data_IF_384865161118
#
_entry.id   IF_384865161118
#
_cell.length_a   1.000
_cell.length_b   1.000
_cell.length_c   1.000
_cell.angle_alpha   90.00
_cell.angle_beta   90.00
_cell.angle_gamma   90.00
#
_symmetry.space_group_name_H-M   'P 1'
#
loop_
_entity.id
_entity.type
_entity.pdbx_description
1 polymer ?
#
# COMPACT_ATOMS: atom_id res chain seq x y z
N UNK A 1 12.99 -6.04 -12.94
CA UNK A 1 11.90 -6.22 -13.19
C UNK A 1 11.07 -5.75 -12.48
N UNK A 2 10.11 -4.92 -12.48
CA UNK A 2 8.87 -4.49 -12.19
C UNK A 2 8.17 -4.73 -11.30
N UNK A 3 7.79 -4.46 -9.90
CA UNK A 3 6.33 -5.16 -9.64
C UNK A 3 5.50 -4.27 -9.05
N UNK A 4 4.51 -3.58 -9.27
CA UNK A 4 3.37 -3.19 -8.91
C UNK A 4 2.36 -3.69 -7.73
N UNK A 5 2.43 -3.05 -6.62
CA UNK A 5 1.54 -3.33 -5.39
C UNK A 5 0.63 -1.77 -5.56
N UNK A 6 -0.68 -2.40 -5.81
CA UNK A 6 -2.03 -2.03 -5.82
C UNK A 6 -2.87 -2.50 -4.54
N UNK A 7 -3.20 -1.08 -3.48
CA UNK A 7 -3.77 -1.70 -2.29
C UNK A 7 -4.39 -0.64 -1.78
N UNK A 8 -4.64 -1.18 -0.30
CA UNK A 8 -5.21 0.08 0.54
C UNK A 8 -4.38 0.16 1.59
N UNK A 9 -5.03 1.41 2.73
CA UNK A 9 -3.95 1.37 3.83
C UNK A 9 -3.01 0.42 4.16
N UNK A 10 -3.25 -0.84 4.45
CA UNK A 10 -1.91 -1.52 4.82
C UNK A 10 0.03 -1.54 4.13
N UNK A 11 -0.96 -1.23 2.61
CA UNK A 11 0.27 -1.15 1.69
C UNK A 11 0.99 0.42 2.09
N UNK A 12 0.58 0.86 2.96
CA UNK A 12 1.25 2.15 3.07
C UNK A 12 1.92 2.23 4.54
N UNK A 13 3.08 3.81 4.52
CA UNK A 13 3.69 3.41 5.63
C UNK A 13 3.02 3.76 6.76
N UNK A 14 3.36 3.16 7.60
CA UNK A 14 2.69 3.23 8.84
C UNK A 14 3.44 4.18 10.37
N UNK A 15 2.36 5.03 11.16
CA UNK A 15 2.70 6.02 11.86
C UNK A 15 3.87 5.01 13.11
N UNK A 16 4.93 6.01 12.87
CA UNK A 16 5.93 4.94 13.55
C UNK A 16 5.32 5.62 15.24
N UNK A 17 5.58 4.93 16.11
CA UNK A 17 5.46 4.97 17.63
C UNK A 17 3.82 5.74 17.56
N UNK A 18 2.96 5.25 17.39
CA UNK A 18 1.62 5.97 17.19
C UNK A 18 0.69 6.25 19.01
N UNK A 19 1.77 5.32 19.29
CA UNK A 19 1.35 5.27 20.96
C UNK A 19 1.93 6.07 22.19
N UNK A 20 3.13 6.93 21.15
CA UNK A 20 3.81 7.69 22.01
C UNK A 20 3.97 9.03 21.12
N UNK A 21 3.15 9.48 20.60
CA UNK A 21 2.47 10.29 19.64
C UNK A 21 1.79 11.24 21.10
N UNK A 22 2.64 12.84 20.83
CA UNK A 22 2.61 13.79 21.55
C UNK A 22 2.00 14.70 20.97
N UNK A 23 0.52 15.37 20.95
CA UNK A 23 0.10 16.14 19.73
C UNK A 23 0.22 17.77 19.89
N UNK A 24 1.14 17.80 21.89
CA UNK A 24 1.36 19.34 21.87
C UNK A 24 2.79 19.57 21.62
N UNK A 25 3.79 18.68 21.44
CA UNK A 25 5.02 18.28 21.29
C UNK A 25 5.21 18.22 20.18
N UNK A 26 4.76 17.13 19.45
CA UNK A 26 4.71 16.30 18.19
C UNK A 26 3.91 16.96 16.75
N UNK A 27 4.32 17.79 15.98
CA UNK A 27 4.04 18.58 14.96
C UNK A 27 2.77 17.83 13.77
N UNK A 28 3.20 16.73 13.86
CA UNK A 28 3.34 15.36 12.95
C UNK A 28 2.92 14.20 13.29
N UNK A 29 2.50 12.99 13.21
CA UNK A 29 3.27 11.63 13.18
C UNK A 29 3.89 11.25 12.46
N UNK A 30 4.73 11.11 12.79
CA UNK A 30 6.19 10.25 12.01
C UNK A 30 5.89 8.84 11.06
N UNK A 31 5.96 8.97 9.67
CA UNK A 31 5.86 7.89 9.60
C UNK A 31 7.00 7.34 8.81
N UNK A 32 7.33 5.99 8.93
CA UNK A 32 8.42 5.23 8.07
C UNK A 32 8.37 4.45 6.68
N UNK A 33 8.50 5.01 5.82
CA UNK A 33 8.56 4.46 4.24
C UNK A 33 9.37 3.38 4.28
N UNK A 34 10.57 3.52 4.78
CA UNK A 34 11.39 2.11 4.60
C UNK A 34 11.30 0.94 5.24
N UNK A 35 10.16 0.83 6.37
CA UNK A 35 9.10 -0.25 7.08
C UNK A 35 8.08 -0.62 6.37
N UNK A 36 7.49 0.53 5.10
CA UNK A 36 6.54 -0.47 4.88
C UNK A 36 6.47 -1.83 4.03
N UNK A 37 5.93 -2.56 4.27
CA UNK A 37 5.86 -3.75 3.28
C UNK A 37 6.71 -4.12 1.75
N UNK A 38 6.17 -3.01 0.85
CA UNK A 38 6.66 -2.77 0.01
C UNK A 38 8.25 -2.35 -0.40
N UNK A 39 8.58 -1.55 0.50
CA UNK A 39 10.05 -1.07 0.91
C UNK A 39 11.23 -2.64 1.16
N UNK A 40 10.22 -3.36 2.35
CA UNK A 40 10.68 -4.71 2.67
C UNK A 40 10.76 -5.24 1.69
N UNK A 41 9.84 -5.73 0.57
CA UNK A 41 10.24 -6.33 -0.48
C UNK A 41 11.19 -6.31 -1.38
N UNK A 42 11.35 -5.10 -1.59
CA UNK A 42 12.49 -4.68 -2.52
C UNK A 42 13.91 -4.71 -1.85
N UNK A 43 14.12 -4.62 -0.46
CA UNK A 43 15.35 -4.84 0.22
C UNK A 43 15.56 -5.93 0.36
N UNK A 44 14.37 -6.98 0.25
CA UNK A 44 14.71 -8.59 -0.06
C UNK A 44 15.11 -9.49 -1.10
N UNK A 45 14.08 -9.16 -2.16
CA UNK A 45 14.69 -8.86 -3.40
C UNK A 45 16.25 -8.69 -3.52
N UNK A 46 16.32 -7.47 -3.24
CA UNK A 46 17.86 -6.75 -4.11
C UNK A 46 18.92 -8.07 -3.29
N UNK A 47 18.42 -8.34 -1.69
CA UNK A 47 19.42 -9.16 -1.20
C UNK A 47 19.70 -10.47 -1.38
N UNK A 48 18.47 -11.44 -2.32
CA UNK A 48 18.11 -12.55 -2.39
C UNK A 48 19.44 -12.80 -3.98
N UNK A 49 19.07 -11.73 -4.46
CA UNK A 49 19.51 -11.89 -6.23
C UNK A 49 20.16 -10.46 -6.46
N UNK A 50 21.32 -10.33 -6.00
CA UNK A 50 22.18 -8.83 -6.17
C UNK A 50 22.32 -8.68 -7.31
N UNK A 51 22.46 -9.84 -8.73
CA UNK A 51 23.22 -9.70 -9.59
C UNK A 51 21.18 -8.86 -10.84
N UNK A 52 20.36 -8.98 -9.92
CA UNK A 52 19.04 -8.61 -10.93
C UNK A 52 18.24 -7.77 -10.30
N UNK A 53 18.12 -6.59 -11.31
CA UNK A 53 17.51 -5.54 -10.74
C UNK A 53 16.37 -5.57 -10.56
N UNK A 54 15.43 -4.96 -9.65
CA UNK A 54 14.04 -5.35 -8.92
C UNK A 54 13.56 -3.49 -8.88
N UNK A 55 12.58 -3.49 -8.92
CA UNK A 55 11.63 -2.26 -8.88
C UNK A 55 10.46 -2.28 -8.47
N UNK A 56 9.88 -2.19 -6.72
CA UNK A 56 8.56 -2.08 -6.06
C UNK A 56 8.23 -0.97 -6.17
N UNK A 57 6.93 -0.98 -7.13
CA UNK A 57 6.37 0.33 -7.22
C UNK A 57 4.88 0.13 -6.52
N UNK A 58 4.58 1.55 -5.40
CA UNK A 58 4.30 0.94 -4.11
C UNK A 58 2.71 2.13 -4.46
N UNK A 59 1.62 1.78 -5.14
CA UNK A 59 0.84 2.13 -5.10
C UNK A 59 -0.38 1.96 -4.18
N UNK A 60 -0.78 1.97 -3.21
CA UNK A 60 -1.15 1.96 -1.98
C UNK A 60 -1.77 3.17 -1.70
N UNK A 61 -3.05 3.03 -1.51
CA UNK A 61 -4.28 4.21 -1.41
C UNK A 61 -4.69 4.16 0.40
N UNK A 62 -5.51 5.12 0.75
CA UNK A 62 -5.97 5.07 2.10
C UNK A 62 -7.44 4.75 1.52
N UNK A 63 -8.28 3.74 2.44
CA UNK A 63 -9.48 3.83 2.24
C UNK A 63 -10.11 2.85 0.80
N UNK A 64 -8.86 2.73 0.39
CA UNK A 64 -9.01 1.94 -0.85
C UNK A 64 -9.93 0.46 -1.06
N UNK A 65 -10.95 0.27 -1.85
CA UNK A 65 -11.73 -0.79 -2.62
C UNK A 65 -11.58 -1.69 -3.80
N UNK A 66 -11.41 -2.64 -3.54
CA UNK A 66 -11.37 -3.40 -5.26
C UNK A 66 -11.97 -2.52 -6.47
N UNK A 67 -12.90 -1.92 -6.36
CA UNK A 67 -13.62 -1.08 -7.25
C UNK A 67 -12.55 0.11 -7.66
N UNK A 68 -12.32 0.83 -6.81
CA UNK A 68 -10.79 1.19 -6.86
C UNK A 68 -10.02 1.23 -7.54
N UNK A 69 -9.78 -0.03 -7.21
CA UNK A 69 -8.14 -0.78 -8.58
C UNK A 69 -8.84 -0.84 -9.12
N UNK A 70 -9.78 -1.58 -9.47
CA UNK A 70 -10.30 -1.72 -11.07
C UNK A 70 -10.63 -0.85 -11.85
N UNK A 71 -10.87 0.20 -11.85
CA UNK A 71 -10.82 1.71 -12.05
C UNK A 71 -9.60 2.18 -12.44
N UNK A 72 -8.95 1.79 -11.89
CA UNK A 72 -7.13 2.42 -11.97
C UNK A 72 -6.05 1.37 -12.54
N UNK A 73 -6.83 0.00 -13.27
CA UNK A 73 -5.74 -1.01 -13.22
C UNK A 73 -5.19 -0.42 -14.59
N UNK A 74 -6.15 -0.36 -15.97
CA UNK A 74 -5.51 0.22 -16.78
C UNK A 74 -4.69 1.55 -16.88
N UNK A 75 -4.64 2.18 -16.11
CA UNK A 75 -3.82 3.18 -16.02
C UNK A 75 -2.43 2.86 -15.27
N UNK A 76 -2.35 1.87 -14.10
CA UNK A 76 -1.22 1.10 -13.24
C UNK A 76 -0.73 0.52 -14.47
N UNK A 77 -1.42 -0.48 -15.57
CA UNK A 77 -0.87 -1.30 -16.45
C UNK A 77 -0.24 -0.48 -17.65
N UNK A 78 -0.54 0.46 -18.08
CA UNK A 78 -0.03 1.53 -19.00
C UNK A 78 0.80 2.15 -18.64
N UNK A 79 1.21 2.86 -17.52
CA UNK A 79 1.92 3.87 -17.11
C UNK A 79 3.22 3.24 -16.32
N UNK A 80 2.97 2.06 -15.58
CA UNK A 80 4.22 1.29 -15.02
C UNK A 80 4.76 0.25 -15.54
N UNK A 81 3.79 -0.11 -16.64
CA UNK A 81 4.26 -1.53 -17.36
C UNK A 81 4.66 -3.01 -16.31
N UNK A 82 4.24 -3.03 -15.54
CA UNK A 82 4.98 -3.94 -14.18
C UNK A 82 4.97 -5.38 -14.79
N UNK A 83 5.77 -5.86 -14.36
CA UNK A 83 6.49 -7.57 -14.56
C UNK A 83 5.22 -8.46 -13.65
N UNK A 84 4.80 -7.90 -12.76
CA UNK A 84 4.40 -8.33 -11.60
C UNK A 84 3.33 -7.49 -11.28
N UNK A 85 1.96 -7.76 -10.89
CA UNK A 85 0.73 -6.95 -10.30
C UNK A 85 0.70 -7.77 -9.12
N UNK A 86 0.94 -7.14 -7.78
CA UNK A 86 0.48 -7.46 -6.66
C UNK A 86 -0.71 -6.52 -5.92
N UNK A 87 -2.09 -7.27 -6.20
CA UNK A 87 -3.13 -6.86 -5.51
C UNK A 87 -3.16 -6.88 -3.86
N UNK A 88 -3.54 -5.93 -3.21
CA UNK A 88 -3.54 -6.54 -1.15
C UNK A 88 -4.87 -5.38 -1.37
N UNK A 89 -5.91 -5.65 -0.97
CA UNK A 89 -6.97 -4.69 -0.70
C UNK A 89 -8.31 -6.13 0.00
N UNK A 90 -9.02 -5.74 0.42
CA UNK A 90 -10.08 -6.38 1.43
C UNK A 90 -10.18 -6.23 2.94
N UNK A 91 -8.78 -6.12 3.62
CA UNK A 91 -9.05 -5.38 5.16
C UNK A 91 -9.63 -4.54 5.31
N UNK A 92 -10.83 -4.52 5.59
CA UNK A 92 -11.40 -3.82 6.33
C UNK A 92 -12.54 -3.13 5.59
N UNK A 93 -11.84 -2.18 4.55
CA UNK A 93 -13.08 -1.07 3.35
C UNK A 93 -13.97 -1.75 2.84
N UNK A 94 -13.99 -3.16 2.67
CA UNK A 94 -14.88 -3.37 1.62
C UNK A 94 -15.99 -4.54 2.53
N UNK A 95 -15.59 -4.92 3.70
CA UNK A 95 -16.29 -5.50 4.87
C UNK A 95 -17.03 -4.83 5.44
N UNK A 96 -16.39 -3.27 5.84
CA UNK A 96 -17.54 -2.82 7.08
C UNK A 96 -18.18 -1.44 6.48
N UNK A 97 -18.16 -1.54 5.24
CA UNK A 97 -19.10 -0.34 4.25
C UNK A 97 -20.26 -1.51 3.77
N UNK A 98 -20.68 -2.65 4.34
CA UNK A 98 -21.40 -4.00 3.77
C UNK A 98 -22.91 -3.71 4.93
N UNK A 99 -22.11 -2.76 6.40
CA UNK A 99 -22.95 -3.14 7.43
C UNK A 99 -23.82 -1.52 7.75
N UNK A 100 -23.92 -1.04 6.71
CA UNK A 100 -24.80 0.48 7.13
C UNK A 100 -26.16 0.03 6.80
N UNK A 101 -27.01 0.40 7.96
CA UNK A 101 -28.42 -0.68 7.65
C UNK A 101 -28.86 0.04 6.30
N UNK A 102 -29.61 -0.50 5.49
CA UNK A 102 -31.07 -0.29 5.04
C UNK A 102 -31.84 0.22 5.47
N UNK A 103 -32.36 1.41 5.34
CA UNK A 103 -33.05 2.55 5.65
C UNK A 103 -34.31 2.27 4.94
N UNK A 104 -35.24 1.34 4.89
CA UNK A 104 -36.58 0.98 4.04
C UNK A 104 -37.31 2.56 4.53
#
# INVERSE_FOLDING_TARGET
MRILIAGDSLTLPRPYRINEFNPEKDKELAVQYHETYGSLLQKELNRLYPNKYFEVINRGQRAFTIKHVVNQIFDHVYYFQPNIFILHVGTGTGLFYNNQPIQG
#
